data_IF_350151182134
#
_entry.id   IF_350151182134
#
_cell.length_a   1.000
_cell.length_b   1.000
_cell.length_c   1.000
_cell.angle_alpha   90.00
_cell.angle_beta   90.00
_cell.angle_gamma   90.00
#
_symmetry.space_group_name_H-M   'P 1'
#
loop_
_entity.id
_entity.type
_entity.pdbx_description
1 polymer ?
2 non-polymer ?
3 non-polymer ?
4 water ?
#
# COMPACT_ATOMS: atom_id res chain seq x y z
N UNK A 18 -25.31 3.77 -7.93
CA UNK A 18 -26.23 3.95 -6.81
C UNK A 18 -25.71 3.28 -5.54
N UNK A 19 -24.61 2.52 -5.66
CA UNK A 19 -24.05 1.81 -4.52
C UNK A 19 -23.40 2.77 -3.52
N UNK A 20 -23.51 2.43 -2.24
CA UNK A 20 -22.92 3.24 -1.18
C UNK A 20 -21.51 2.78 -0.85
N UNK A 21 -21.18 1.56 -1.26
CA UNK A 21 -19.86 0.99 -1.01
C UNK A 21 -19.41 0.16 -2.20
N UNK A 22 -18.09 0.03 -2.36
CA UNK A 22 -17.51 -0.78 -3.41
C UNK A 22 -16.63 -1.86 -2.80
N UNK A 23 -17.24 -3.01 -2.51
CA UNK A 23 -16.54 -4.12 -1.87
C UNK A 23 -16.84 -5.43 -2.60
N UNK A 24 -16.92 -5.36 -3.93
CA UNK A 24 -17.19 -6.53 -4.75
C UNK A 24 -15.89 -7.24 -5.10
N UNK A 25 -16.01 -8.43 -5.69
CA UNK A 25 -14.85 -9.28 -5.97
C UNK A 25 -14.82 -9.78 -7.41
N UNK A 26 -13.62 -9.77 -7.99
CA UNK A 26 -13.39 -10.50 -9.23
C UNK A 26 -13.60 -11.97 -8.92
N UNK A 27 -14.14 -12.74 -9.87
CA UNK A 27 -14.44 -14.14 -9.60
C UNK A 27 -14.50 -15.00 -10.87
N UNK A 28 -13.83 -16.14 -10.80
CA UNK A 28 -13.92 -17.15 -11.86
C UNK A 28 -15.12 -18.05 -11.63
N UNK A 29 -16.29 -17.44 -11.47
CA UNK A 29 -17.52 -18.17 -11.21
C UNK A 29 -18.57 -17.83 -12.26
N UNK A 30 -19.55 -18.74 -12.45
CA UNK A 30 -20.62 -18.41 -13.39
C UNK A 30 -21.51 -17.32 -12.84
N UNK A 31 -22.15 -16.55 -13.70
CA UNK A 31 -23.01 -15.44 -13.27
C UNK A 31 -22.26 -14.51 -12.32
N UNK A 32 -21.08 -14.06 -12.76
CA UNK A 32 -20.28 -13.12 -11.99
C UNK A 32 -20.15 -11.79 -12.72
N UNK A 33 -20.41 -10.72 -12.00
CA UNK A 33 -20.38 -9.38 -12.57
C UNK A 33 -18.99 -9.03 -13.09
N UNK A 34 -17.98 -9.62 -12.46
CA UNK A 34 -16.59 -9.27 -12.73
C UNK A 34 -15.69 -10.49 -12.96
N UNK A 35 -15.69 -11.03 -14.19
CA UNK A 35 -14.74 -12.08 -14.54
C UNK A 35 -13.34 -11.52 -14.76
N UNK A 36 -12.30 -12.34 -14.51
CA UNK A 36 -10.91 -11.86 -14.58
C UNK A 36 -10.40 -11.72 -16.02
N UNK A 37 -11.01 -10.83 -16.79
CA UNK A 37 -10.58 -10.60 -18.16
C UNK A 37 -9.33 -9.71 -18.21
N UNK A 38 -8.48 -9.97 -19.19
CA UNK A 38 -7.28 -9.16 -19.41
C UNK A 38 -7.64 -7.81 -20.04
N UNK A 39 -6.98 -6.76 -19.58
CA UNK A 39 -7.18 -5.43 -20.14
C UNK A 39 -8.50 -4.80 -19.73
N UNK A 40 -9.26 -5.49 -18.88
CA UNK A 40 -10.57 -5.00 -18.46
C UNK A 40 -10.51 -4.08 -17.24
N UNK A 41 -9.61 -4.40 -16.30
CA UNK A 41 -9.55 -3.67 -15.05
C UNK A 41 -8.33 -2.77 -14.96
N UNK A 42 -8.42 -1.76 -14.10
CA UNK A 42 -7.39 -0.74 -13.97
C UNK A 42 -7.20 -0.36 -12.50
N UNK A 43 -5.95 -0.24 -12.07
CA UNK A 43 -5.62 0.06 -10.68
C UNK A 43 -5.15 1.49 -10.51
N UNK A 44 -5.88 2.25 -9.69
CA UNK A 44 -5.49 3.63 -9.35
C UNK A 44 -4.85 3.67 -7.97
N UNK A 45 -3.65 4.27 -7.89
CA UNK A 45 -2.86 4.26 -6.67
C UNK A 45 -2.15 5.58 -6.39
N UNK A 46 -1.46 5.60 -5.25
CA UNK A 46 -0.41 6.57 -4.99
C UNK A 46 0.78 5.82 -4.44
N UNK A 47 1.96 6.08 -5.00
CA UNK A 47 3.16 5.41 -4.55
C UNK A 47 3.37 5.62 -3.05
N UNK A 48 2.88 6.74 -2.53
CA UNK A 48 3.08 7.10 -1.14
C UNK A 48 2.31 6.20 -0.17
N UNK A 49 1.10 5.83 -0.56
CA UNK A 49 0.22 5.07 0.33
C UNK A 49 0.68 3.62 0.49
N UNK A 50 0.87 3.15 1.73
CA UNK A 50 1.30 1.76 1.92
C UNK A 50 0.25 0.76 1.47
N UNK A 51 -1.02 1.08 1.70
CA UNK A 51 -2.12 0.18 1.36
C UNK A 51 -2.19 -0.02 -0.15
N UNK A 52 -2.06 1.07 -0.89
CA UNK A 52 -2.05 1.01 -2.35
C UNK A 52 -0.81 0.28 -2.83
N UNK A 53 0.30 0.48 -2.13
CA UNK A 53 1.57 -0.13 -2.50
C UNK A 53 1.53 -1.65 -2.39
N UNK A 54 0.63 -2.16 -1.55
CA UNK A 54 0.38 -3.60 -1.48
C UNK A 54 0.00 -4.14 -2.85
N UNK A 55 -0.89 -3.41 -3.52
CA UNK A 55 -1.45 -3.86 -4.79
C UNK A 55 -0.41 -3.79 -5.91
N UNK A 56 0.42 -2.75 -5.89
CA UNK A 56 1.48 -2.63 -6.88
C UNK A 56 2.45 -3.79 -6.76
N UNK A 57 2.74 -4.19 -5.53
CA UNK A 57 3.64 -5.29 -5.26
C UNK A 57 3.10 -6.58 -5.88
N UNK A 58 1.80 -6.80 -5.71
CA UNK A 58 1.16 -8.02 -6.21
C UNK A 58 1.14 -8.05 -7.73
N UNK A 59 1.01 -6.89 -8.37
CA UNK A 59 1.00 -6.82 -9.82
C UNK A 59 2.34 -7.30 -10.40
N UNK A 60 3.42 -7.01 -9.69
CA UNK A 60 4.76 -7.37 -10.16
C UNK A 60 5.14 -8.78 -9.74
N UNK A 61 4.79 -9.14 -8.51
CA UNK A 61 5.08 -10.47 -7.99
C UNK A 61 4.33 -11.55 -8.79
N UNK A 62 3.04 -11.35 -8.98
CA UNK A 62 2.21 -12.32 -9.69
C UNK A 62 2.34 -12.18 -11.21
N UNK A 63 2.98 -11.10 -11.66
CA UNK A 63 3.18 -10.89 -13.08
C UNK A 63 1.89 -10.55 -13.80
N UNK A 64 1.17 -9.54 -13.31
CA UNK A 64 -0.12 -9.15 -13.87
C UNK A 64 -0.04 -7.82 -14.61
N UNK A 65 1.16 -7.47 -15.07
CA UNK A 65 1.40 -6.16 -15.70
C UNK A 65 0.53 -5.95 -16.94
N UNK A 66 0.50 -6.95 -17.81
CA UNK A 66 -0.26 -6.86 -19.05
C UNK A 66 -1.76 -6.96 -18.78
N UNK A 67 -2.14 -7.78 -17.81
CA UNK A 67 -3.54 -7.99 -17.48
C UNK A 67 -4.17 -6.72 -16.94
N UNK A 68 -3.46 -6.07 -16.01
CA UNK A 68 -3.98 -4.91 -15.29
C UNK A 68 -2.98 -3.78 -15.27
N UNK A 69 -3.28 -2.71 -16.00
CA UNK A 69 -2.44 -1.51 -15.98
C UNK A 69 -2.77 -0.70 -14.75
N UNK A 70 -1.88 0.23 -14.39
CA UNK A 70 -2.13 1.10 -13.25
C UNK A 70 -1.68 2.53 -13.51
N UNK A 71 -2.28 3.46 -12.78
CA UNK A 71 -1.96 4.88 -12.86
C UNK A 71 -1.78 5.43 -11.45
N UNK A 72 -0.74 6.24 -11.25
CA UNK A 72 -0.49 6.87 -9.97
C UNK A 72 -0.80 8.35 -9.99
N UNK A 73 -1.50 8.81 -8.95
CA UNK A 73 -1.80 10.22 -8.79
C UNK A 73 -0.59 10.97 -8.27
N UNK A 74 -0.70 12.29 -8.15
CA UNK A 74 0.37 13.09 -7.58
C UNK A 74 0.47 12.81 -6.09
N UNK A 75 1.68 12.90 -5.51
CA UNK A 75 1.88 12.59 -4.09
C UNK A 75 1.26 13.62 -3.15
N UNK A 76 1.46 14.91 -3.43
CA UNK A 76 0.94 15.96 -2.57
C UNK A 76 -0.51 16.30 -2.92
N UNK A 77 -1.36 16.33 -1.91
CA UNK A 77 -2.77 16.66 -2.09
C UNK A 77 -2.97 18.07 -2.61
N UNK A 78 -4.04 18.26 -3.38
CA UNK A 78 -4.44 19.58 -3.86
C UNK A 78 -5.96 19.69 -3.77
N UNK A 79 -6.49 20.86 -4.09
CA UNK A 79 -7.92 21.06 -4.10
C UNK A 79 -8.56 20.28 -5.25
N UNK A 80 -9.66 19.60 -4.95
CA UNK A 80 -10.34 18.76 -5.92
C UNK A 80 -11.50 19.46 -6.59
N UNK A 81 -11.98 20.54 -5.98
CA UNK A 81 -13.09 21.32 -6.52
C UNK A 81 -12.94 22.80 -6.19
N UNK A 82 -13.75 23.62 -6.87
CA UNK A 82 -13.74 25.06 -6.66
C UNK A 82 -14.73 25.46 -5.58
N UNK A 83 -15.85 24.74 -5.52
CA UNK A 83 -16.97 25.12 -4.66
C UNK A 83 -16.73 24.82 -3.17
N UNK A 84 -15.87 23.84 -2.89
CA UNK A 84 -15.48 23.54 -1.51
C UNK A 84 -13.97 23.38 -1.41
N UNK A 85 -13.46 23.39 -0.18
CA UNK A 85 -12.02 23.40 0.07
C UNK A 85 -11.47 22.01 0.36
N UNK A 86 -12.12 20.97 -0.16
CA UNK A 86 -11.67 19.60 0.05
C UNK A 86 -10.30 19.36 -0.56
N UNK A 87 -9.43 18.71 0.22
CA UNK A 87 -8.08 18.38 -0.21
C UNK A 87 -7.96 16.86 -0.39
N UNK A 88 -7.26 16.43 -1.42
CA UNK A 88 -7.07 15.02 -1.68
C UNK A 88 -6.29 14.73 -2.95
N UNK A 89 -6.35 13.47 -3.38
CA UNK A 89 -5.58 13.01 -4.53
C UNK A 89 -6.00 13.71 -5.82
N UNK A 90 -5.01 14.10 -6.62
CA UNK A 90 -5.26 14.68 -7.93
C UNK A 90 -4.33 14.08 -8.98
N UNK A 91 -4.83 13.97 -10.21
CA UNK A 91 -4.02 13.51 -11.33
C UNK A 91 -3.29 14.68 -11.96
N UNK A 92 -2.09 14.44 -12.50
CA UNK A 92 -1.46 15.50 -13.29
C UNK A 92 -2.23 15.72 -14.59
N UNK A 93 -2.07 16.89 -15.20
CA UNK A 93 -2.77 17.20 -16.45
C UNK A 93 -2.03 16.57 -17.64
N UNK A 94 -0.73 16.38 -17.49
CA UNK A 94 0.10 15.77 -18.53
C UNK A 94 1.11 14.82 -17.94
N UNK A 95 1.79 14.07 -18.79
CA UNK A 95 2.76 13.07 -18.36
C UNK A 95 4.04 13.70 -17.79
N UNK A 96 4.31 14.94 -18.15
CA UNK A 96 5.55 15.61 -17.78
C UNK A 96 5.39 16.53 -16.56
N UNK A 97 4.19 16.55 -15.97
CA UNK A 97 3.92 17.45 -14.86
C UNK A 97 4.68 17.03 -13.60
N UNK A 98 4.76 15.73 -13.35
CA UNK A 98 5.50 15.22 -12.20
C UNK A 98 5.85 13.76 -12.37
N UNK A 99 7.12 13.44 -12.16
CA UNK A 99 7.62 12.07 -12.30
C UNK A 99 6.87 11.13 -11.36
N UNK A 100 6.60 9.92 -11.86
CA UNK A 100 5.89 8.92 -11.08
C UNK A 100 4.38 9.05 -11.18
N UNK A 101 3.91 10.18 -11.69
CA UNK A 101 2.48 10.43 -11.82
C UNK A 101 2.09 10.54 -13.29
N UNK A 102 0.90 10.02 -13.62
CA UNK A 102 0.38 10.08 -14.98
C UNK A 102 -1.08 10.56 -14.94
N UNK A 103 -1.51 11.27 -15.99
CA UNK A 103 -2.93 11.65 -16.02
C UNK A 103 -3.83 10.44 -16.15
N UNK A 104 -5.10 10.59 -15.78
CA UNK A 104 -6.07 9.53 -15.98
C UNK A 104 -6.55 9.55 -17.44
N UNK A 105 -5.82 8.86 -18.31
CA UNK A 105 -6.18 8.79 -19.72
C UNK A 105 -7.39 7.90 -19.94
N UNK A 106 -7.69 7.05 -18.96
CA UNK A 106 -8.78 6.10 -19.09
C UNK A 106 -10.15 6.78 -19.03
N UNK A 107 -10.35 7.63 -18.03
CA UNK A 107 -11.63 8.32 -17.84
C UNK A 107 -11.50 9.84 -17.80
N UNK A 108 -10.29 10.35 -17.99
CA UNK A 108 -10.07 11.78 -18.03
C UNK A 108 -10.37 12.48 -16.73
N UNK A 109 -10.31 11.73 -15.62
CA UNK A 109 -10.55 12.29 -14.29
C UNK A 109 -9.36 13.13 -13.84
N UNK A 110 -9.64 14.13 -13.01
CA UNK A 110 -8.60 15.03 -12.50
C UNK A 110 -8.33 14.81 -11.02
N UNK A 111 -9.18 14.00 -10.38
CA UNK A 111 -8.99 13.63 -8.98
C UNK A 111 -9.59 12.27 -8.69
N UNK A 112 -9.13 11.63 -7.62
CA UNK A 112 -9.69 10.35 -7.19
C UNK A 112 -11.15 10.55 -6.82
N UNK A 113 -11.45 11.69 -6.19
CA UNK A 113 -12.81 12.02 -5.81
C UNK A 113 -13.74 11.94 -7.01
N UNK A 114 -13.29 12.46 -8.15
CA UNK A 114 -14.09 12.49 -9.35
C UNK A 114 -14.40 11.07 -9.84
N UNK A 115 -13.46 10.16 -9.67
CA UNK A 115 -13.67 8.77 -10.07
C UNK A 115 -14.77 8.11 -9.26
N UNK A 116 -14.81 8.39 -7.96
CA UNK A 116 -15.85 7.86 -7.09
C UNK A 116 -17.22 8.40 -7.48
N UNK A 117 -17.30 9.71 -7.69
CA UNK A 117 -18.56 10.36 -8.07
C UNK A 117 -19.06 9.83 -9.40
N UNK A 118 -18.13 9.49 -10.29
CA UNK A 118 -18.48 8.94 -11.59
C UNK A 118 -19.02 7.51 -11.46
N UNK A 119 -18.60 6.82 -10.40
CA UNK A 119 -19.03 5.45 -10.17
C UNK A 119 -20.41 5.42 -9.50
N UNK A 120 -20.60 6.30 -8.53
CA UNK A 120 -21.86 6.37 -7.80
C UNK A 120 -21.98 7.67 -7.02
N UNK A 121 -23.12 8.34 -7.17
CA UNK A 121 -23.40 9.57 -6.46
C UNK A 121 -23.84 9.30 -5.01
N UNK A 122 -24.00 8.01 -4.69
CA UNK A 122 -24.44 7.61 -3.35
C UNK A 122 -23.31 7.04 -2.49
N UNK A 123 -22.08 7.09 -3.00
CA UNK A 123 -20.94 6.59 -2.25
C UNK A 123 -20.76 7.36 -0.94
N UNK A 124 -20.61 6.63 0.16
CA UNK A 124 -20.61 7.22 1.50
C UNK A 124 -19.26 7.10 2.20
N UNK A 125 -18.29 6.49 1.53
CA UNK A 125 -16.96 6.30 2.12
C UNK A 125 -16.04 7.46 1.85
N UNK A 126 -14.75 7.26 2.13
CA UNK A 126 -13.73 8.25 1.84
C UNK A 126 -13.23 8.10 0.41
N UNK A 127 -12.66 9.16 -0.15
CA UNK A 127 -12.15 9.13 -1.52
C UNK A 127 -10.70 8.66 -1.52
N UNK A 128 -10.52 7.37 -1.27
CA UNK A 128 -9.20 6.81 -1.01
C UNK A 128 -8.66 5.98 -2.16
N UNK A 129 -7.34 5.79 -2.17
CA UNK A 129 -6.69 4.79 -2.99
C UNK A 129 -6.27 3.64 -2.06
N UNK A 130 -6.17 2.41 -2.60
CA UNK A 130 -6.31 2.04 -4.01
C UNK A 130 -7.74 2.00 -4.52
N UNK A 131 -7.88 1.95 -5.84
CA UNK A 131 -9.17 1.81 -6.50
C UNK A 131 -9.03 0.83 -7.66
N UNK A 132 -9.79 -0.27 -7.60
CA UNK A 132 -9.83 -1.23 -8.70
C UNK A 132 -11.01 -0.89 -9.60
N UNK A 133 -10.70 -0.36 -10.78
CA UNK A 133 -11.72 0.15 -11.71
C UNK A 133 -12.06 -0.87 -12.78
N UNK A 134 -13.33 -0.85 -13.21
CA UNK A 134 -13.80 -1.72 -14.29
C UNK A 134 -14.14 -0.87 -15.52
N UNK A 135 -13.44 -1.14 -16.62
CA UNK A 135 -13.59 -0.37 -17.84
C UNK A 135 -14.89 -0.68 -18.57
N UNK A 136 -15.45 -1.86 -18.32
CA UNK A 136 -16.67 -2.29 -19.01
C UNK A 136 -17.89 -1.58 -18.43
N UNK A 137 -18.15 -1.81 -17.14
CA UNK A 137 -19.32 -1.23 -16.48
C UNK A 137 -19.06 0.20 -16.02
N UNK A 138 -17.85 0.71 -16.27
CA UNK A 138 -17.46 2.06 -15.87
C UNK A 138 -17.75 2.27 -14.39
N UNK A 139 -17.20 1.40 -13.55
CA UNK A 139 -17.47 1.46 -12.11
C UNK A 139 -16.26 1.00 -11.30
N UNK A 140 -16.36 1.14 -9.99
CA UNK A 140 -15.32 0.70 -9.07
C UNK A 140 -15.64 -0.69 -8.53
N UNK A 141 -14.78 -1.65 -8.82
CA UNK A 141 -14.96 -3.03 -8.35
C UNK A 141 -14.72 -3.13 -6.85
N UNK A 142 -13.61 -2.56 -6.40
CA UNK A 142 -13.20 -2.67 -5.01
C UNK A 142 -12.17 -1.59 -4.67
N UNK A 143 -12.19 -1.13 -3.41
CA UNK A 143 -11.25 -0.13 -2.95
C UNK A 143 -10.63 -0.52 -1.60
N UNK A 144 -10.60 -1.81 -1.33
CA UNK A 144 -9.99 -2.34 -0.11
C UNK A 144 -8.75 -3.15 -0.48
N UNK A 145 -7.59 -2.67 -0.05
CA UNK A 145 -6.31 -3.26 -0.45
C UNK A 145 -6.21 -4.73 -0.06
N UNK A 146 -6.66 -5.07 1.14
CA UNK A 146 -6.60 -6.44 1.64
C UNK A 146 -7.36 -7.40 0.73
N UNK A 147 -8.44 -6.90 0.13
CA UNK A 147 -9.28 -7.70 -0.74
C UNK A 147 -8.74 -7.73 -2.16
N UNK A 148 -8.22 -6.60 -2.63
CA UNK A 148 -7.68 -6.50 -3.98
C UNK A 148 -6.53 -7.48 -4.18
N UNK A 149 -5.69 -7.64 -3.16
CA UNK A 149 -4.52 -8.50 -3.28
C UNK A 149 -4.90 -9.99 -3.20
N UNK A 150 -6.04 -10.28 -2.58
CA UNK A 150 -6.53 -11.66 -2.53
C UNK A 150 -6.97 -12.12 -3.92
N UNK A 151 -7.68 -11.26 -4.63
CA UNK A 151 -8.16 -11.60 -5.96
C UNK A 151 -7.05 -11.43 -7.00
N UNK A 152 -6.03 -10.66 -6.67
CA UNK A 152 -4.82 -10.60 -7.50
C UNK A 152 -4.01 -11.89 -7.36
N UNK A 153 -4.26 -12.63 -6.26
CA UNK A 153 -3.46 -13.80 -5.93
C UNK A 153 -4.02 -15.10 -6.50
N UNK A 154 -5.31 -15.10 -6.87
CA UNK A 154 -6.00 -16.33 -7.27
C UNK A 154 -6.78 -16.24 -8.57
N UNK A 155 -7.40 -15.09 -8.83
CA UNK A 155 -8.40 -14.98 -9.90
C UNK A 155 -7.83 -14.76 -11.29
N UNK A 156 -6.56 -14.36 -11.38
CA UNK A 156 -5.95 -14.05 -12.67
C UNK A 156 -4.87 -15.06 -13.07
N UNK A 157 -4.93 -16.26 -12.49
CA UNK A 157 -3.90 -17.27 -12.72
C UNK A 157 -3.91 -17.85 -14.13
N UNK A 158 -5.00 -17.63 -14.87
CA UNK A 158 -5.08 -18.11 -16.25
C UNK A 158 -4.22 -17.28 -17.18
N UNK A 159 -3.92 -16.05 -16.78
CA UNK A 159 -3.15 -15.13 -17.62
C UNK A 159 -1.95 -14.53 -16.88
N UNK A 160 -1.84 -14.82 -15.59
CA UNK A 160 -0.71 -14.34 -14.79
C UNK A 160 0.60 -14.92 -15.32
N UNK A 161 1.61 -14.08 -15.41
CA UNK A 161 2.93 -14.52 -15.87
C UNK A 161 3.54 -15.48 -14.85
N UNK A 162 3.15 -15.32 -13.59
CA UNK A 162 3.59 -16.19 -12.50
C UNK A 162 2.38 -16.76 -11.76
N UNK A 163 1.67 -17.67 -12.42
CA UNK A 163 0.43 -18.22 -11.89
C UNK A 163 0.68 -19.15 -10.70
N UNK A 164 1.80 -19.86 -10.73
CA UNK A 164 2.10 -20.85 -9.70
C UNK A 164 2.26 -20.20 -8.31
N UNK A 165 2.84 -19.02 -8.28
CA UNK A 165 3.16 -18.34 -7.03
C UNK A 165 1.89 -18.01 -6.23
N UNK A 166 1.83 -18.56 -5.02
CA UNK A 166 0.67 -18.38 -4.14
C UNK A 166 1.10 -17.74 -2.83
N UNK A 167 0.60 -16.54 -2.57
CA UNK A 167 0.96 -15.80 -1.35
C UNK A 167 -0.04 -16.03 -0.22
N UNK A 168 -1.09 -16.78 -0.51
CA UNK A 168 -2.11 -17.11 0.48
C UNK A 168 -2.50 -18.58 0.38
N UNK A 169 -1.50 -19.48 0.41
CA UNK A 169 -1.78 -20.92 0.28
C UNK A 169 -2.56 -21.44 1.48
N UNK A 170 -3.42 -22.41 1.25
CA UNK A 170 -4.34 -22.90 2.27
C UNK A 170 -3.66 -23.25 3.59
N UNK A 171 -2.47 -23.85 3.51
CA UNK A 171 -1.80 -24.35 4.71
C UNK A 171 -1.16 -23.22 5.54
N UNK A 172 -1.33 -21.98 5.09
CA UNK A 172 -0.79 -20.82 5.81
C UNK A 172 -1.87 -19.84 6.23
N UNK A 173 -3.05 -19.96 5.63
CA UNK A 173 -4.13 -19.00 5.84
C UNK A 173 -4.42 -18.76 7.32
N UNK A 174 -4.38 -19.83 8.11
CA UNK A 174 -4.63 -19.71 9.54
C UNK A 174 -3.57 -18.83 10.19
N UNK A 175 -2.31 -19.08 9.84
CA UNK A 175 -1.19 -18.33 10.42
C UNK A 175 -1.10 -16.93 9.84
N UNK A 176 -1.42 -16.79 8.56
CA UNK A 176 -1.38 -15.49 7.90
C UNK A 176 -2.46 -14.58 8.48
N UNK A 177 -3.69 -15.08 8.59
CA UNK A 177 -4.78 -14.30 9.15
C UNK A 177 -4.49 -13.90 10.59
N UNK A 178 -3.79 -14.77 11.32
CA UNK A 178 -3.46 -14.51 12.71
C UNK A 178 -2.35 -13.46 12.81
N UNK A 179 -1.34 -13.61 11.96
CA UNK A 179 -0.25 -12.64 11.89
C UNK A 179 -0.80 -11.29 11.47
N UNK A 180 -1.54 -11.27 10.37
CA UNK A 180 -2.17 -10.05 9.88
C UNK A 180 -2.93 -9.32 10.97
N UNK A 181 -3.53 -10.10 11.88
CA UNK A 181 -4.28 -9.54 12.98
C UNK A 181 -3.50 -8.54 13.80
N UNK A 182 -2.49 -9.03 14.52
CA UNK A 182 -1.74 -8.17 15.43
C UNK A 182 -0.72 -7.28 14.71
N UNK A 183 -0.43 -7.60 13.46
CA UNK A 183 0.45 -6.76 12.66
C UNK A 183 -0.31 -5.54 12.16
N UNK A 184 -1.60 -5.71 11.86
CA UNK A 184 -2.42 -4.60 11.40
C UNK A 184 -2.65 -3.57 12.51
N UNK A 185 -3.06 -4.06 13.67
CA UNK A 185 -3.38 -3.18 14.80
C UNK A 185 -2.13 -2.50 15.37
N UNK A 186 -1.03 -3.24 15.40
CA UNK A 186 0.17 -2.78 16.06
C UNK A 186 1.13 -2.02 15.16
N UNK A 187 1.22 -2.42 13.90
CA UNK A 187 2.24 -1.88 13.00
C UNK A 187 1.63 -1.13 11.83
N UNK A 188 0.89 -1.82 10.96
CA UNK A 188 0.35 -1.19 9.76
C UNK A 188 -0.50 0.02 10.08
N UNK A 189 -1.45 -0.15 10.99
CA UNK A 189 -2.33 0.93 11.40
C UNK A 189 -1.79 1.64 12.65
N UNK A 190 -0.94 0.94 13.39
CA UNK A 190 -0.41 1.46 14.65
C UNK A 190 0.41 2.73 14.49
N UNK A 191 1.18 2.81 13.40
CA UNK A 191 1.98 4.00 13.15
C UNK A 191 1.10 5.24 13.00
N UNK A 192 -0.09 5.04 12.45
CA UNK A 192 -1.04 6.15 12.27
C UNK A 192 -1.69 6.54 13.59
N UNK A 193 -1.92 5.57 14.46
CA UNK A 193 -2.44 5.85 15.79
C UNK A 193 -1.47 6.76 16.54
N UNK A 194 -0.18 6.54 16.32
CA UNK A 194 0.85 7.38 16.93
C UNK A 194 0.84 8.79 16.36
N UNK A 195 0.67 8.89 15.04
CA UNK A 195 0.73 10.17 14.36
C UNK A 195 -0.51 11.03 14.54
N UNK A 196 -1.67 10.39 14.58
CA UNK A 196 -2.93 11.10 14.67
C UNK A 196 -3.33 11.36 16.12
N UNK A 197 -2.58 10.79 17.07
CA UNK A 197 -2.85 11.01 18.49
C UNK A 197 -2.79 12.50 18.82
N UNK A 198 -3.83 13.00 19.47
CA UNK A 198 -3.91 14.40 19.87
C UNK A 198 -3.64 14.57 21.37
N UNK A 199 -3.53 13.45 22.07
CA UNK A 199 -3.26 13.46 23.51
C UNK A 199 -2.10 12.52 23.83
N UNK A 200 -1.41 12.80 24.93
CA UNK A 200 -0.21 12.08 25.30
C UNK A 200 -0.49 10.61 25.60
N UNK A 201 -1.54 10.35 26.38
CA UNK A 201 -1.90 9.00 26.76
C UNK A 201 -2.12 8.07 25.58
N UNK A 202 -3.08 8.43 24.70
CA UNK A 202 -3.34 7.67 23.49
C UNK A 202 -2.10 7.49 22.61
N UNK A 203 -1.25 8.51 22.55
CA UNK A 203 -0.01 8.38 21.78
C UNK A 203 0.86 7.28 22.35
N UNK A 204 1.10 7.33 23.65
CA UNK A 204 1.97 6.35 24.31
C UNK A 204 1.41 4.95 24.21
N UNK A 205 0.09 4.83 24.27
CA UNK A 205 -0.56 3.54 24.06
C UNK A 205 -0.19 2.96 22.71
N UNK A 206 -0.31 3.78 21.67
CA UNK A 206 -0.03 3.35 20.30
C UNK A 206 1.46 3.07 20.10
N UNK A 207 2.30 3.93 20.67
CA UNK A 207 3.74 3.80 20.52
C UNK A 207 4.25 2.55 21.24
N UNK A 208 3.75 2.33 22.45
CA UNK A 208 4.13 1.16 23.24
C UNK A 208 3.72 -0.11 22.51
N UNK A 209 2.47 -0.16 22.08
CA UNK A 209 1.94 -1.33 21.40
C UNK A 209 2.65 -1.55 20.07
N UNK A 210 3.08 -0.45 19.44
CA UNK A 210 3.78 -0.52 18.17
C UNK A 210 5.11 -1.25 18.31
N UNK A 211 5.87 -0.89 19.33
CA UNK A 211 7.20 -1.45 19.51
C UNK A 211 7.15 -2.81 20.21
N UNK A 212 5.99 -3.16 20.75
CA UNK A 212 5.77 -4.51 21.22
C UNK A 212 5.62 -5.43 20.01
N UNK A 213 4.89 -4.95 19.01
CA UNK A 213 4.68 -5.70 17.77
C UNK A 213 5.98 -5.84 17.00
N UNK A 214 6.76 -4.76 16.95
CA UNK A 214 8.02 -4.76 16.22
C UNK A 214 9.02 -5.73 16.85
N UNK A 215 9.12 -5.71 18.18
CA UNK A 215 9.98 -6.64 18.89
C UNK A 215 9.55 -8.08 18.61
N UNK A 216 8.24 -8.28 18.55
CA UNK A 216 7.68 -9.59 18.26
C UNK A 216 8.09 -10.06 16.88
N UNK A 217 8.07 -9.14 15.91
CA UNK A 217 8.54 -9.43 14.55
C UNK A 217 10.02 -9.77 14.56
N UNK A 218 10.80 -8.96 15.28
CA UNK A 218 12.24 -9.12 15.34
C UNK A 218 12.63 -10.52 15.83
N UNK A 219 11.88 -11.04 16.81
CA UNK A 219 12.17 -12.36 17.38
C UNK A 219 11.84 -13.45 16.37
N UNK A 220 10.71 -13.31 15.69
CA UNK A 220 10.29 -14.25 14.66
C UNK A 220 11.33 -14.32 13.54
N UNK A 221 11.65 -13.15 12.97
CA UNK A 221 12.56 -13.09 11.84
C UNK A 221 14.00 -13.44 12.21
N UNK A 222 14.22 -13.69 13.51
CA UNK A 222 15.52 -14.17 13.97
C UNK A 222 15.63 -15.68 13.84
N UNK A 223 14.49 -16.36 13.79
CA UNK A 223 14.44 -17.82 13.68
C UNK A 223 14.17 -18.28 12.25
N UNK A 224 13.61 -17.40 11.42
CA UNK A 224 13.22 -17.77 10.06
C UNK A 224 13.25 -16.57 9.12
N UNK A 225 13.24 -16.84 7.82
CA UNK A 225 13.46 -15.82 6.81
C UNK A 225 12.27 -14.86 6.69
N UNK A 226 11.07 -15.40 6.70
CA UNK A 226 9.85 -14.61 6.51
C UNK A 226 8.94 -14.69 7.73
N UNK A 227 7.98 -13.78 7.81
CA UNK A 227 7.18 -13.61 9.02
C UNK A 227 6.31 -14.82 9.33
N UNK A 228 5.94 -15.59 8.30
CA UNK A 228 5.08 -16.76 8.47
C UNK A 228 5.75 -18.06 7.99
N UNK A 229 7.06 -18.13 8.12
CA UNK A 229 7.81 -19.34 7.80
C UNK A 229 8.96 -19.13 6.85
N UNK A 230 9.26 -20.17 6.07
CA UNK A 230 10.43 -20.18 5.20
C UNK A 230 10.14 -19.69 3.78
N UNK A 231 8.90 -19.30 3.53
CA UNK A 231 8.49 -18.81 2.21
C UNK A 231 7.71 -17.50 2.33
N UNK A 232 7.85 -16.65 1.30
CA UNK A 232 7.13 -15.39 1.24
C UNK A 232 5.62 -15.62 1.27
N UNK A 233 4.92 -14.72 1.95
CA UNK A 233 3.46 -14.81 2.04
C UNK A 233 2.84 -13.42 2.02
N UNK A 234 1.51 -13.39 2.01
CA UNK A 234 0.76 -12.14 2.05
C UNK A 234 1.17 -11.29 3.25
N UNK A 235 1.42 -11.95 4.37
CA UNK A 235 1.79 -11.26 5.61
C UNK A 235 3.05 -10.42 5.45
N UNK A 236 3.99 -10.91 4.64
CA UNK A 236 5.25 -10.21 4.43
C UNK A 236 5.06 -8.92 3.65
N UNK A 237 4.13 -8.92 2.70
CA UNK A 237 3.89 -7.73 1.87
C UNK A 237 3.21 -6.64 2.69
N UNK A 238 2.30 -7.05 3.57
CA UNK A 238 1.60 -6.09 4.42
C UNK A 238 2.56 -5.45 5.40
N UNK A 239 3.52 -6.23 5.90
CA UNK A 239 4.51 -5.72 6.83
C UNK A 239 5.52 -4.84 6.13
N UNK A 240 6.03 -5.29 4.98
CA UNK A 240 7.08 -4.59 4.24
C UNK A 240 6.72 -3.14 3.89
N UNK A 241 5.50 -2.92 3.41
CA UNK A 241 5.10 -1.58 2.97
C UNK A 241 5.15 -0.57 4.11
N UNK A 242 5.03 -1.05 5.34
CA UNK A 242 5.11 -0.19 6.51
C UNK A 242 6.56 0.04 6.90
N UNK A 243 7.35 -1.02 6.88
CA UNK A 243 8.75 -0.93 7.30
C UNK A 243 9.57 -0.05 6.36
N UNK A 244 9.29 -0.13 5.06
CA UNK A 244 10.05 0.61 4.07
C UNK A 244 9.82 2.12 4.21
N UNK A 245 8.78 2.49 4.95
CA UNK A 245 8.43 3.89 5.17
C UNK A 245 8.80 4.37 6.58
N UNK A 246 9.30 3.47 7.40
CA UNK A 246 9.44 3.75 8.83
C UNK A 246 10.45 4.85 9.15
N UNK A 247 11.70 4.68 8.73
CA UNK A 247 12.75 5.62 9.13
C UNK A 247 12.63 6.97 8.42
N UNK A 248 12.07 6.97 7.22
CA UNK A 248 11.96 8.19 6.42
C UNK A 248 10.75 9.03 6.82
N UNK A 249 9.67 8.36 7.22
CA UNK A 249 8.40 9.04 7.50
C UNK A 249 7.95 8.84 8.95
N UNK A 250 7.62 7.61 9.30
CA UNK A 250 6.98 7.30 10.58
C UNK A 250 7.85 7.70 11.76
N UNK A 251 9.16 7.57 11.61
CA UNK A 251 10.09 7.84 12.70
C UNK A 251 10.15 9.31 13.10
N UNK A 252 9.78 10.19 12.16
CA UNK A 252 9.79 11.63 12.40
C UNK A 252 8.39 12.22 12.34
N UNK A 253 7.71 11.99 11.22
CA UNK A 253 6.39 12.55 10.98
C UNK A 253 5.37 12.09 12.02
N UNK A 254 5.45 10.81 12.40
CA UNK A 254 4.52 10.21 13.36
C UNK A 254 5.18 9.96 14.73
N UNK A 255 6.39 10.47 14.93
CA UNK A 255 7.05 10.41 16.23
C UNK A 255 7.25 8.99 16.75
N UNK A 256 7.43 8.03 15.84
CA UNK A 256 7.72 6.65 16.22
C UNK A 256 9.24 6.46 16.35
N UNK A 257 9.80 6.93 17.46
CA UNK A 257 11.25 7.03 17.59
C UNK A 257 11.85 6.38 18.83
N UNK A 258 11.17 5.40 19.42
CA UNK A 258 11.78 4.62 20.48
C UNK A 258 12.90 3.77 19.87
N UNK A 259 12.73 3.43 18.61
CA UNK A 259 13.70 2.59 17.90
C UNK A 259 13.44 2.71 16.41
N UNK A 260 14.50 2.84 15.63
CA UNK A 260 14.37 2.91 14.18
C UNK A 260 14.52 1.51 13.59
N UNK A 261 13.98 1.32 12.39
CA UNK A 261 14.08 0.02 11.71
C UNK A 261 15.53 -0.35 11.54
N UNK A 262 16.34 0.66 11.23
CA UNK A 262 17.78 0.52 11.07
C UNK A 262 18.42 -0.19 12.27
N UNK A 263 17.80 -0.05 13.44
CA UNK A 263 18.33 -0.59 14.69
C UNK A 263 17.84 -2.02 14.96
N UNK A 264 16.87 -2.48 14.16
CA UNK A 264 16.43 -3.87 14.19
C UNK A 264 17.17 -4.66 13.12
N UNK A 265 18.24 -5.38 13.49
CA UNK A 265 19.06 -6.03 12.47
C UNK A 265 18.29 -7.02 11.59
N UNK A 266 17.40 -7.81 12.18
CA UNK A 266 16.65 -8.78 11.41
C UNK A 266 15.64 -8.14 10.46
N UNK A 267 14.76 -7.30 11.00
CA UNK A 267 13.74 -6.63 10.20
C UNK A 267 14.37 -5.75 9.10
N UNK A 268 15.53 -5.18 9.41
CA UNK A 268 16.20 -4.28 8.49
C UNK A 268 16.69 -5.03 7.25
N UNK A 269 17.40 -6.14 7.47
CA UNK A 269 17.84 -6.98 6.37
C UNK A 269 16.65 -7.67 5.70
N UNK A 270 15.63 -7.96 6.49
CA UNK A 270 14.38 -8.54 6.00
C UNK A 270 13.71 -7.61 5.00
N UNK A 271 13.80 -6.31 5.26
CA UNK A 271 13.23 -5.32 4.36
C UNK A 271 14.04 -5.23 3.07
N UNK A 272 15.36 -5.34 3.21
CA UNK A 272 16.24 -5.35 2.04
C UNK A 272 15.95 -6.55 1.16
N UNK A 273 15.76 -7.70 1.81
CA UNK A 273 15.51 -8.95 1.12
C UNK A 273 14.27 -8.85 0.24
N UNK A 274 13.17 -8.38 0.82
CA UNK A 274 11.91 -8.26 0.09
C UNK A 274 11.99 -7.17 -0.96
N UNK A 275 12.68 -6.08 -0.63
CA UNK A 275 12.90 -4.98 -1.56
C UNK A 275 13.62 -5.47 -2.81
N UNK A 276 14.52 -6.44 -2.64
CA UNK A 276 15.36 -6.90 -3.73
C UNK A 276 14.71 -8.03 -4.53
N UNK A 277 13.55 -8.50 -4.10
CA UNK A 277 12.77 -9.46 -4.88
C UNK A 277 12.43 -8.80 -6.21
N UNK A 278 12.62 -9.52 -7.33
CA UNK A 278 12.43 -8.90 -8.64
C UNK A 278 11.07 -8.20 -8.80
N UNK A 279 11.10 -6.91 -9.13
CA UNK A 279 9.89 -6.15 -9.39
C UNK A 279 9.34 -5.43 -8.18
N UNK A 280 9.93 -5.65 -7.01
CA UNK A 280 9.45 -5.02 -5.79
C UNK A 280 9.96 -3.59 -5.65
N UNK A 281 11.24 -3.38 -5.97
CA UNK A 281 11.82 -2.03 -5.88
C UNK A 281 11.06 -1.07 -6.78
N UNK A 282 10.50 -1.61 -7.85
CA UNK A 282 9.67 -0.86 -8.78
C UNK A 282 8.52 -0.13 -8.07
N UNK A 283 8.06 -0.70 -6.96
CA UNK A 283 6.88 -0.20 -6.27
C UNK A 283 7.21 0.72 -5.09
N UNK A 284 8.50 1.01 -4.90
CA UNK A 284 8.95 1.91 -3.85
C UNK A 284 9.46 3.22 -4.46
N UNK A 285 8.68 4.28 -4.30
CA UNK A 285 9.05 5.62 -4.74
C UNK A 285 9.17 6.52 -3.52
N UNK A 286 10.36 6.60 -2.96
CA UNK A 286 10.58 7.31 -1.71
C UNK A 286 10.27 8.79 -1.82
N UNK A 287 10.43 9.36 -3.02
CA UNK A 287 10.09 10.75 -3.25
C UNK A 287 8.59 10.97 -3.02
N UNK A 288 7.77 10.19 -3.72
CA UNK A 288 6.32 10.27 -3.53
C UNK A 288 5.94 10.04 -2.08
N UNK A 289 6.57 9.05 -1.45
CA UNK A 289 6.35 8.74 -0.05
C UNK A 289 6.57 9.97 0.82
N UNK A 290 7.78 10.53 0.75
CA UNK A 290 8.14 11.66 1.59
C UNK A 290 7.35 12.92 1.24
N UNK A 291 7.20 13.21 -0.05
CA UNK A 291 6.52 14.41 -0.49
C UNK A 291 5.07 14.43 -0.01
N UNK A 292 4.41 13.28 -0.05
CA UNK A 292 3.02 13.22 0.37
C UNK A 292 2.84 13.51 1.86
N UNK A 293 3.46 12.70 2.70
CA UNK A 293 3.27 12.79 4.15
C UNK A 293 3.67 14.16 4.70
N UNK A 294 4.82 14.65 4.26
CA UNK A 294 5.34 15.92 4.77
C UNK A 294 4.73 17.14 4.08
N UNK A 295 4.06 16.92 2.95
CA UNK A 295 3.55 18.02 2.13
C UNK A 295 2.04 18.19 2.15
N UNK A 296 1.32 17.18 2.61
CA UNK A 296 -0.15 17.17 2.53
C UNK A 296 -0.84 17.41 3.88
N UNK A 297 -0.06 17.72 4.91
CA UNK A 297 -0.60 17.92 6.26
C UNK A 297 -0.01 19.15 6.92
N UNK A 298 -0.50 20.35 6.53
CA UNK A 298 -0.06 21.59 7.19
C UNK A 298 -0.43 21.61 8.67
N UNK A 299 -1.35 20.74 9.06
CA UNK A 299 -1.70 20.57 10.45
C UNK A 299 -0.48 20.09 11.24
N UNK A 300 0.04 18.93 10.87
CA UNK A 300 1.15 18.31 11.57
C UNK A 300 2.50 18.94 11.18
N UNK A 301 2.60 19.40 9.93
CA UNK A 301 3.85 19.93 9.39
C UNK A 301 3.59 21.22 8.60
N UNK A 302 3.41 22.35 9.31
CA UNK A 302 2.95 23.61 8.72
C UNK A 302 3.70 24.09 7.49
N UNK A 303 5.02 24.13 7.57
CA UNK A 303 5.83 24.69 6.49
C UNK A 303 6.20 23.63 5.46
N UNK A 304 5.69 22.42 5.66
CA UNK A 304 5.82 21.36 4.68
C UNK A 304 7.26 20.97 4.37
N UNK A 305 8.17 21.21 5.32
CA UNK A 305 9.57 20.85 5.15
C UNK A 305 9.73 19.35 5.06
N UNK A 306 10.58 18.91 4.14
CA UNK A 306 10.86 17.49 3.95
C UNK A 306 12.22 17.14 4.56
N UNK A 307 12.23 16.31 5.61
CA UNK A 307 13.51 15.93 6.21
C UNK A 307 14.50 15.33 5.21
N UNK A 308 15.79 15.50 5.46
CA UNK A 308 16.83 14.98 4.58
C UNK A 308 16.73 13.46 4.47
N UNK A 309 16.57 12.79 5.61
CA UNK A 309 16.40 11.36 5.64
C UNK A 309 17.71 10.60 5.45
N UNK A 310 17.80 9.38 6.01
CA UNK A 310 19.04 8.60 5.96
C UNK A 310 19.43 8.14 4.57
N UNK A 311 18.48 8.15 3.64
CA UNK A 311 18.75 7.76 2.25
C UNK A 311 19.41 6.39 2.18
N UNK A 312 18.74 5.39 2.75
CA UNK A 312 19.30 4.04 2.79
C UNK A 312 19.16 3.37 1.43
N UNK A 313 20.23 2.67 1.03
CA UNK A 313 20.22 1.86 -0.19
C UNK A 313 19.72 0.47 0.16
N UNK A 314 18.49 0.16 -0.24
CA UNK A 314 17.90 -1.14 0.06
C UNK A 314 18.28 -2.19 -0.98
N UNK A 315 19.15 -1.80 -1.92
CA UNK A 315 19.72 -2.74 -2.88
C UNK A 315 21.01 -3.34 -2.36
N UNK A 316 21.53 -2.77 -1.28
CA UNK A 316 22.80 -3.22 -0.70
C UNK A 316 22.63 -4.61 -0.07
N UNK A 317 23.75 -5.33 0.13
CA UNK A 317 23.72 -6.72 0.59
C UNK A 317 22.97 -6.94 1.90
N UNK A 318 22.31 -8.09 2.01
CA UNK A 318 21.64 -8.50 3.25
C UNK A 318 22.09 -9.90 3.66
N UNK A 319 21.74 -10.31 4.87
CA UNK A 319 22.22 -11.57 5.44
C UNK A 319 21.10 -12.60 5.61
N UNK A 320 20.01 -12.43 4.88
CA UNK A 320 18.83 -13.25 5.08
C UNK A 320 18.93 -14.62 4.42
N UNK A 321 19.93 -14.82 3.58
CA UNK A 321 20.14 -16.13 2.97
C UNK A 321 20.72 -17.13 3.96
N UNK A 322 21.11 -16.65 5.14
CA UNK A 322 21.71 -17.49 6.16
C UNK A 322 20.75 -18.61 6.59
N UNK A 323 19.46 -18.43 6.30
CA UNK A 323 18.47 -19.48 6.53
C UNK A 323 18.45 -20.45 5.36
X LIG B 1 -9.00 0.49 3.80
X LIG B 1 -8.16 1.00 2.74
X LIG B 1 -7.26 -0.10 2.25
X LIG B 1 -6.71 -0.87 3.06
X LIG B 1 -7.08 -0.26 1.03
X LIG B 1 -7.31 2.16 3.27
X LIG B 1 -6.89 3.08 2.13
X LIG B 1 -6.30 4.37 2.67
X LIG B 1 -6.38 4.67 4.04
X LIG B 1 -5.74 5.16 1.76
X LIG B 1 -5.28 6.51 2.06
X LIG B 1 -6.11 7.53 1.34
X LIG B 1 -6.29 7.40 -0.05
X LIG B 1 -3.83 6.71 1.61
X LIG B 1 -2.59 6.18 2.80
X LIG B 1 -6.63 8.52 2.07
X LIG B 1 -7.30 9.65 1.44
X LIG B 1 -8.18 10.41 2.41
X LIG B 1 -8.58 9.87 3.46
X LIG B 1 -8.50 11.60 2.18
X LIG B 1 -6.42 1.76 3.77
X LIG B 1 -7.76 3.31 1.50
X LIG B 1 -5.60 4.82 0.82
X LIG B 1 -5.34 6.69 3.14
X LIG B 1 -3.68 7.78 1.39
X LIG B 1 -6.58 8.49 3.08
X LIG B 1 -6.53 10.33 1.04
X LIG B 1 -7.90 9.30 0.61
X LIG B 1 -7.88 2.73 4.01
X LIG B 1 -6.15 2.58 1.50
X LIG B 1 -3.68 6.17 0.68
X LIG C 1 -16.59 22.76 -9.13
X LIG C 1 -16.74 23.12 -7.66
X LIG C 1 -15.24 22.14 -9.36
X LIG C 1 -17.67 21.78 -9.53
X LIG C 1 -16.72 24.02 -9.97
X LIG D 1 -5.60 0.48 -19.81
X LIG D 1 -5.98 0.06 -18.41
X LIG D 1 -6.62 1.47 -20.33
X LIG D 1 -4.24 1.13 -19.81
X LIG D 1 -5.59 -0.74 -20.71
#
# INVERSE_FOLDING_TARGET
>A
MARSAIDETSDTGAFKRTASTFRNFISKEPNSQFPPESGRYHLYVSYACPWASRCLAYLKIKGLEKAIAFTSVKPIWERTKESDEHMGWVFPASETEEAGAEPDTLNGARSIRELYELASTNYAGKYTVPVLWDKKLKTIVNNESSEIIRMFNTEFNDIAENAALDLYPSHLQAQIDETNGWVYDGINNGVYKCGFARKQGPYEEAAIQLYEALDKCEEILGRQRYICGNTLSEADIKLFVTLIRFDEVYAVHFKCNKKLLRDYPNMFNYTKDIFQIPGMSSTVNMQHIKRHYYGSHPTVNPFGIIPLGPDIDYSSPHDRNRFSS
>B hetero
1 GSH N1 CA1 C1 O11 O12 CB1 CG1 CD1 OE1 N2 CA2 C2 O2 CB2 SG2 N3 CA3 C3 O31 O32 HB12 HG12 HN2 HA2 HB22 HN3 HA31 HA32 HB11 HG11 HB21
>C hetero
1 PO4 P O1 O2 O3 O4
>D hetero
1 PO4 P O1 O2 O3 O4
#
